data_IF_988841958767
#
_entry.id   IF_988841958767
#
_cell.length_a   1.000
_cell.length_b   1.000
_cell.length_c   1.000
_cell.angle_alpha   90.00
_cell.angle_beta   90.00
_cell.angle_gamma   90.00
#
_symmetry.space_group_name_H-M   'P 1'
#
loop_
_entity.id
_entity.type
_entity.pdbx_description
1 polymer ?
#
# COMPACT_ATOMS: atom_id res chain seq x y z
N UNK A 1 -83.48 34.23 -29.29
CA UNK A 1 -82.90 33.77 -27.94
C UNK A 1 -81.87 32.61 -28.42
N UNK A 2 -80.69 32.83 -28.62
CA UNK A 2 -79.49 31.82 -28.95
C UNK A 2 -78.73 31.63 -27.90
N UNK A 3 -78.78 30.03 -26.83
CA UNK A 3 -77.47 29.74 -26.04
C UNK A 3 -76.55 29.95 -26.52
N UNK A 4 -74.89 30.36 -25.95
CA UNK A 4 -74.01 29.28 -26.50
C UNK A 4 -73.14 27.77 -25.39
N UNK A 5 -73.04 26.88 -26.09
CA UNK A 5 -72.76 25.82 -25.60
C UNK A 5 -70.99 25.83 -25.66
N UNK A 6 -70.86 25.71 -24.13
CA UNK A 6 -69.62 26.13 -24.00
C UNK A 6 -68.94 24.47 -23.83
N UNK A 7 -67.65 24.38 -25.02
CA UNK A 7 -66.95 23.28 -24.98
C UNK A 7 -65.46 23.20 -24.47
N UNK A 8 -65.86 22.69 -23.03
CA UNK A 8 -64.49 22.18 -22.67
C UNK A 8 -63.21 21.40 -23.02
N UNK A 9 -62.33 21.86 -23.12
CA UNK A 9 -61.26 21.28 -23.46
C UNK A 9 -60.43 20.56 -22.35
N UNK A 10 -60.47 18.99 -22.17
CA UNK A 10 -60.03 18.35 -21.21
C UNK A 10 -57.98 17.97 -22.09
N UNK A 11 -57.02 18.90 -21.51
CA UNK A 11 -55.85 18.87 -21.74
C UNK A 11 -55.30 17.63 -20.78
N UNK A 12 -54.88 16.52 -21.35
CA UNK A 12 -54.44 14.97 -21.01
C UNK A 12 -52.93 15.80 -20.90
N UNK A 13 -52.13 15.72 -19.31
CA UNK A 13 -51.14 16.05 -19.27
C UNK A 13 -49.74 14.66 -19.22
N UNK A 14 -49.49 14.20 -20.39
CA UNK A 14 -48.94 12.97 -20.48
C UNK A 14 -47.51 13.34 -19.52
N UNK A 15 -47.27 12.10 -18.10
CA UNK A 15 -46.01 12.18 -17.37
C UNK A 15 -45.23 11.18 -18.03
N UNK A 16 -43.93 11.69 -19.31
CA UNK A 16 -43.23 10.81 -19.59
C UNK A 16 -42.12 10.45 -18.47
N UNK A 17 -42.01 9.35 -18.08
CA UNK A 17 -41.60 8.50 -17.59
C UNK A 17 -39.78 8.62 -17.90
N UNK A 18 -39.21 9.65 -17.77
CA UNK A 18 -37.48 9.12 -18.16
C UNK A 18 -36.92 8.10 -17.55
N UNK A 19 -36.66 7.15 -18.66
CA UNK A 19 -36.25 5.58 -17.85
C UNK A 19 -34.77 6.19 -17.96
N UNK A 20 -33.92 6.24 -16.40
CA UNK A 20 -32.36 6.06 -16.41
C UNK A 20 -32.11 4.90 -17.23
N UNK A 21 -30.66 5.24 -17.55
CA UNK A 21 -30.91 4.11 -18.42
C UNK A 21 -29.90 3.76 -17.53
N UNK A 22 -29.75 2.36 -16.76
CA UNK A 22 -28.20 2.42 -16.20
C UNK A 22 -26.95 1.61 -17.17
N UNK A 23 -26.36 2.49 -17.20
CA UNK A 23 -25.21 1.91 -18.58
C UNK A 23 -25.06 1.02 -17.45
N UNK A 24 -24.90 0.17 -17.50
CA UNK A 24 -23.72 -1.29 -17.00
C UNK A 24 -22.52 -1.70 -17.91
N UNK A 25 -21.72 -0.58 -17.97
CA UNK A 25 -20.62 -0.48 -18.53
C UNK A 25 -19.48 -1.46 -17.98
N UNK A 26 -19.56 -2.73 -18.67
CA UNK A 26 -18.30 -3.38 -18.68
C UNK A 26 -17.13 -2.69 -18.46
N UNK A 27 -17.10 -2.30 -17.62
CA UNK A 27 -15.26 -1.51 -17.52
C UNK A 27 -14.13 -2.61 -18.02
N UNK A 28 -13.36 -1.65 -19.52
CA UNK A 28 -12.15 -2.41 -19.49
C UNK A 28 -11.49 -3.19 -18.30
N UNK A 29 -10.96 -4.26 -19.47
CA UNK A 29 -9.77 -4.79 -18.04
C UNK A 29 -8.71 -3.49 -17.87
N UNK A 30 -8.49 -3.68 -16.80
CA UNK A 30 -7.13 -2.79 -16.17
C UNK A 30 -5.83 -3.49 -17.33
N UNK A 31 -5.29 -2.54 -17.73
CA UNK A 31 -4.26 -2.92 -18.97
C UNK A 31 -2.69 -2.57 -17.95
N UNK A 32 -2.02 -3.49 -17.63
CA UNK A 32 -0.95 -3.17 -16.85
C UNK A 32 0.66 -2.89 -17.74
N UNK A 33 1.15 -1.97 -17.61
CA UNK A 33 2.67 -1.23 -18.17
C UNK A 33 4.02 -2.45 -17.31
N UNK A 34 4.20 -3.07 -18.17
CA UNK A 34 5.31 -3.86 -18.03
C UNK A 34 6.29 -3.28 -17.62
N UNK A 35 7.24 -2.94 -16.05
CA UNK A 35 8.62 -2.46 -15.69
C UNK A 35 9.63 -3.88 -16.01
N UNK A 36 10.20 -3.84 -16.67
CA UNK A 36 11.74 -5.09 -16.75
C UNK A 36 12.43 -4.99 -15.46
N UNK A 37 13.45 -5.94 -14.97
CA UNK A 37 14.37 -6.10 -14.41
C UNK A 37 14.38 -6.31 -12.62
N UNK A 38 12.65 -6.76 -12.67
CA UNK A 38 12.79 -7.44 -11.42
C UNK A 38 10.98 -8.21 -11.40
N UNK A 39 10.39 -9.17 -10.96
CA UNK A 39 9.48 -9.55 -10.91
C UNK A 39 8.54 -9.20 -10.35
N UNK A 40 8.67 -9.13 -8.51
CA UNK A 40 7.76 -8.77 -7.99
C UNK A 40 7.82 -6.90 -7.19
N UNK A 41 7.04 -6.43 -7.14
CA UNK A 41 7.20 -4.94 -6.67
C UNK A 41 6.53 -4.93 -5.41
N UNK A 42 7.06 -4.86 -4.25
CA UNK A 42 6.43 -4.69 -2.51
C UNK A 42 6.52 -3.42 -2.40
N UNK A 43 7.33 -2.48 -2.43
CA UNK A 43 6.90 -1.14 -2.59
C UNK A 43 7.54 -0.24 -3.25
N UNK A 44 6.71 1.15 -3.46
CA UNK A 44 7.19 2.35 -4.18
C UNK A 44 6.94 3.55 -4.01
N UNK A 45 7.70 4.25 -4.22
CA UNK A 45 7.75 5.97 -3.82
C UNK A 45 7.78 6.47 -4.81
N UNK A 46 7.01 7.64 -5.21
CA UNK A 46 7.77 8.66 -6.26
C UNK A 46 8.62 9.46 -5.58
N UNK A 47 10.17 9.61 -6.26
CA UNK A 47 10.78 10.86 -5.80
C UNK A 47 10.71 12.03 -6.61
N UNK A 48 9.94 12.15 -7.95
CA UNK A 48 9.32 13.10 -8.49
C UNK A 48 7.99 12.79 -9.22
N UNK A 49 7.71 13.49 -10.21
CA UNK A 49 6.67 13.29 -11.36
C UNK A 49 6.78 12.38 -12.44
N UNK A 50 8.02 12.30 -12.14
CA UNK A 50 8.35 11.33 -13.33
C UNK A 50 9.47 10.24 -13.04
N UNK A 51 9.42 10.09 -11.65
CA UNK A 51 10.40 8.92 -11.16
C UNK A 51 10.03 8.27 -9.78
N UNK A 52 9.65 7.07 -9.97
CA UNK A 52 9.14 6.36 -9.07
C UNK A 52 10.36 5.07 -8.36
N UNK A 53 11.02 5.07 -7.12
CA UNK A 53 11.66 4.36 -6.77
C UNK A 53 10.74 2.95 -6.28
N UNK A 54 11.33 1.72 -6.47
CA UNK A 54 10.37 0.77 -6.20
C UNK A 54 11.37 -0.45 -5.57
N UNK A 55 10.90 -0.78 -5.12
CA UNK A 55 11.67 -2.39 -3.84
C UNK A 55 11.03 -3.73 -4.38
N UNK A 56 11.63 -4.29 -4.35
CA UNK A 56 11.16 -6.47 -4.43
C UNK A 56 11.92 -6.27 -2.66
N UNK A 57 10.88 -7.76 -2.50
CA UNK A 57 11.16 -8.22 -1.14
C UNK A 57 12.15 -9.86 -1.49
N UNK A 58 12.78 -10.06 -2.95
CA UNK A 58 13.24 -10.63 -3.37
C UNK A 58 14.53 -10.46 -3.34
N UNK A 59 14.79 -8.99 -3.23
CA UNK A 59 16.32 -8.77 -3.51
C UNK A 59 16.47 -7.47 -2.11
N UNK A 60 17.55 -6.57 -2.03
CA UNK A 60 17.63 -5.65 -1.52
C UNK A 60 17.78 -4.28 -2.28
N UNK A 61 17.68 -4.50 -3.50
CA UNK A 61 17.77 -3.38 -4.60
C UNK A 61 16.17 -2.03 -4.34
N UNK A 62 17.06 -0.95 -4.55
CA UNK A 62 15.87 -0.15 -4.74
C UNK A 62 16.58 0.43 -6.52
N UNK A 63 15.20 0.33 -6.89
CA UNK A 63 15.25 0.38 -8.35
C UNK A 63 14.27 1.62 -8.78
N UNK A 64 14.85 2.86 -9.46
CA UNK A 64 14.57 3.79 -9.88
C UNK A 64 13.87 3.76 -11.45
N UNK A 65 12.39 3.70 -11.77
CA UNK A 65 11.59 4.00 -12.97
C UNK A 65 11.08 4.89 -13.53
N UNK A 66 10.83 5.18 -15.02
CA UNK A 66 10.10 6.01 -15.26
C UNK A 66 8.94 5.44 -15.17
N UNK A 67 7.58 5.96 -15.08
CA UNK A 67 6.32 5.30 -14.24
C UNK A 67 6.14 5.17 -15.93
N UNK A 68 6.04 6.36 -16.70
CA UNK A 68 5.31 6.53 -18.11
C UNK A 68 5.96 5.22 -18.91
N UNK A 69 6.76 4.42 -18.92
CA UNK A 69 7.34 4.08 -20.11
C UNK A 69 7.66 2.66 -19.86
N UNK A 70 8.04 1.86 -20.42
CA UNK A 70 7.94 0.03 -20.36
C UNK A 70 9.80 -0.13 -20.35
N UNK A 71 10.54 0.62 -20.05
CA UNK A 71 12.07 0.60 -19.99
C UNK A 71 12.52 0.17 -18.60
N UNK A 72 13.63 -0.51 -18.94
CA UNK A 72 14.43 -0.67 -17.67
C UNK A 72 14.60 0.52 -16.76
N UNK A 73 14.96 0.02 -15.65
CA UNK A 73 15.38 1.08 -14.13
C UNK A 73 16.32 1.97 -15.19
N UNK A 74 15.96 3.32 -14.78
CA UNK A 74 17.00 4.47 -15.14
C UNK A 74 17.96 4.38 -14.05
N UNK A 75 18.20 3.94 -12.89
CA UNK A 75 19.31 3.59 -12.37
C UNK A 75 18.63 2.49 -10.93
N UNK A 76 19.80 2.12 -9.76
CA UNK A 76 19.61 1.41 -8.88
C UNK A 76 20.86 1.17 -7.94
N UNK A 77 20.17 1.09 -6.57
CA UNK A 77 21.08 1.07 -5.96
C UNK A 77 20.94 -0.19 -4.82
N UNK A 78 22.35 -0.33 -4.23
CA UNK A 78 22.46 -2.11 -3.83
C UNK A 78 21.76 -1.41 -2.08
N UNK A 79 20.95 -1.69 -1.36
CA UNK A 79 21.08 -1.53 -0.13
C UNK A 79 21.53 -2.10 0.89
N UNK A 80 22.26 -3.30 0.75
CA UNK A 80 22.93 -4.55 1.45
C UNK A 80 24.16 -3.74 2.22
N UNK A 81 24.86 -2.92 1.76
CA UNK A 81 26.15 -2.11 2.73
C UNK A 81 25.37 -1.30 4.02
N UNK A 82 24.24 -0.43 3.74
CA UNK A 82 23.44 -0.37 4.51
C UNK A 82 22.62 -0.98 6.01
N UNK A 83 22.67 -2.01 5.36
CA UNK A 83 21.59 -3.27 6.18
C UNK A 83 22.10 -3.87 7.45
N UNK A 84 23.56 -3.78 7.65
CA UNK A 84 24.27 -4.31 8.51
C UNK A 84 23.76 -5.83 8.58
N UNK A 85 23.89 -6.75 7.13
CA UNK A 85 23.13 -8.19 6.77
C UNK A 85 24.30 -8.87 7.07
N UNK A 86 24.24 -10.24 7.70
CA UNK A 86 25.04 -11.17 8.08
C UNK A 86 24.62 -12.87 7.81
N UNK A 87 25.64 -13.35 8.00
CA UNK A 87 25.51 -15.11 7.51
C UNK A 87 24.83 -15.61 5.97
N UNK A 88 24.40 -16.45 6.02
CA UNK A 88 24.31 -16.79 4.31
C UNK A 88 22.67 -16.34 3.56
N UNK A 89 21.81 -16.31 4.10
CA UNK A 89 20.57 -15.70 3.51
C UNK A 89 20.55 -13.98 3.63
N UNK A 90 21.26 -13.28 2.89
CA UNK A 90 21.26 -12.31 2.88
C UNK A 90 19.93 -11.10 2.55
N UNK A 91 19.13 -11.57 1.94
CA UNK A 91 17.75 -11.02 1.97
C UNK A 91 16.96 -10.11 3.09
N UNK A 92 16.69 -8.76 2.73
CA UNK A 92 15.77 -8.07 3.78
C UNK A 92 14.36 -8.36 3.64
N UNK A 93 13.96 -8.95 2.56
CA UNK A 93 12.23 -9.03 2.27
C UNK A 93 11.96 -7.68 2.27
N UNK A 94 12.38 -7.06 1.76
CA UNK A 94 11.36 -5.65 1.69
C UNK A 94 10.20 -5.25 1.36
N UNK A 95 9.49 -4.97 2.11
CA UNK A 95 7.78 -4.76 1.76
C UNK A 95 6.95 -3.71 2.04
N UNK A 96 7.41 -2.40 2.82
CA UNK A 96 7.05 -1.33 3.13
C UNK A 96 8.14 0.01 3.26
N UNK A 97 7.13 0.70 2.09
CA UNK A 97 8.12 2.14 2.00
C UNK A 97 7.41 3.39 2.59
N UNK A 98 7.95 4.63 3.49
CA UNK A 98 7.27 5.68 3.63
C UNK A 98 7.91 6.87 3.43
N UNK A 99 7.43 7.89 2.79
CA UNK A 99 8.47 9.18 2.46
C UNK A 99 7.75 10.20 3.72
N UNK A 100 8.67 10.91 3.76
CA UNK A 100 8.16 11.92 5.02
C UNK A 100 9.30 13.09 4.76
N UNK A 101 8.59 14.20 3.74
CA UNK A 101 10.13 15.09 3.18
C UNK A 101 11.09 14.49 2.27
N UNK A 102 12.09 14.65 2.48
CA UNK A 102 13.37 14.07 2.07
C UNK A 102 13.40 13.03 2.42
N UNK A 103 13.15 12.09 2.95
CA UNK A 103 13.74 11.49 3.91
C UNK A 103 12.69 9.97 3.84
N UNK A 104 12.88 8.47 3.10
CA UNK A 104 12.34 7.52 2.99
C UNK A 104 12.33 6.59 4.09
N UNK A 105 11.66 6.03 4.11
CA UNK A 105 11.62 5.02 5.95
C UNK A 105 11.37 4.15 5.17
N UNK A 106 12.28 2.23 5.33
CA UNK A 106 12.18 1.09 4.60
C UNK A 106 11.54 0.19 5.88
N UNK A 107 10.91 -0.64 5.43
CA UNK A 107 11.25 -2.22 6.18
C UNK A 107 11.02 -3.38 5.87
N UNK A 108 11.06 -4.15 6.18
CA UNK A 108 11.33 -5.28 5.93
C UNK A 108 9.61 -6.22 6.81
N UNK A 109 9.87 -7.67 6.15
CA UNK A 109 8.70 -8.42 6.32
C UNK A 109 8.85 -8.64 8.37
N UNK A 110 10.12 -8.95 8.95
CA UNK A 110 10.00 -8.80 10.24
C UNK A 110 9.33 -10.41 10.70
N UNK A 111 8.87 -11.38 9.25
CA UNK A 111 8.07 -12.83 9.20
C UNK A 111 9.38 -14.02 9.30
N UNK A 112 9.41 -15.06 9.38
CA UNK A 112 9.84 -15.91 9.14
C UNK A 112 9.93 -16.46 7.34
N UNK A 113 10.94 -17.45 7.20
CA UNK A 113 10.55 -17.79 5.75
C UNK A 113 9.15 -18.73 5.24
N UNK A 114 9.10 -19.14 4.69
CA UNK A 114 7.77 -19.84 3.76
C UNK A 114 7.94 -21.34 4.33
N UNK A 115 9.34 -21.37 5.38
CA UNK A 115 9.52 -22.92 5.67
C UNK A 115 9.39 -22.90 7.45
N UNK A 116 8.94 -21.56 7.79
CA UNK A 116 9.55 -21.78 9.37
C UNK A 116 10.32 -21.03 9.95
N UNK A 117 11.16 -20.99 8.74
CA UNK A 117 12.49 -20.43 9.86
C UNK A 117 12.95 -19.00 9.47
N UNK A 118 13.58 -18.82 11.08
CA UNK A 118 13.93 -17.39 11.26
C UNK A 118 14.83 -17.20 10.42
N UNK A 119 14.78 -15.63 10.44
CA UNK A 119 15.48 -14.97 9.13
C UNK A 119 15.44 -13.38 9.81
N UNK A 120 16.67 -13.49 10.75
CA UNK A 120 17.19 -11.94 11.27
C UNK A 120 17.32 -10.87 10.15
N UNK A 121 17.90 -10.96 8.79
CA UNK A 121 17.98 -10.32 7.92
C UNK A 121 17.15 -9.36 7.81
N UNK A 122 15.79 -10.22 7.61
CA UNK A 122 14.12 -9.63 7.30
C UNK A 122 13.85 -8.34 8.21
N UNK A 123 14.19 -8.84 9.36
CA UNK A 123 14.20 -7.85 10.69
C UNK A 123 14.69 -6.04 10.66
N UNK A 124 14.59 -5.74 9.79
CA UNK A 124 15.55 -4.29 9.18
C UNK A 124 14.26 -3.01 9.16
N UNK A 125 14.15 -2.62 9.60
CA UNK A 125 13.77 -0.47 9.88
C UNK A 125 14.97 0.07 9.51
N UNK A 126 15.01 1.00 8.58
CA UNK A 126 16.22 1.76 7.88
C UNK A 126 16.13 3.16 7.52
N UNK A 127 16.19 4.17 6.59
CA UNK A 127 16.24 5.31 5.94
C UNK A 127 17.23 5.84 5.15
N UNK A 128 16.57 6.04 4.02
CA UNK A 128 17.68 6.91 2.86
C UNK A 128 17.28 8.05 2.87
N UNK A 129 17.96 8.90 2.33
CA UNK A 129 17.64 10.24 2.03
C UNK A 129 18.20 10.52 0.67
N UNK A 130 16.95 11.51 -0.08
CA UNK A 130 16.83 11.78 -1.70
C UNK A 130 18.25 13.28 -1.92
N UNK A 131 18.86 13.14 -2.01
CA UNK A 131 19.92 14.21 -2.65
C UNK A 131 19.90 14.63 -3.95
N UNK A 132 19.53 15.36 -4.31
CA UNK A 132 18.98 16.54 -5.35
C UNK A 132 20.84 16.25 -6.26
N UNK A 133 20.99 15.44 -7.26
CA UNK A 133 22.58 15.71 -7.68
C UNK A 133 22.27 16.35 -9.56
N UNK A 134 23.17 16.90 -10.15
CA UNK A 134 22.76 17.39 -11.07
C UNK A 134 22.62 15.97 -12.48
N UNK A 135 23.61 14.64 -12.08
CA UNK A 135 22.93 13.38 -12.57
C UNK A 135 21.38 12.84 -11.86
N UNK A 136 20.98 14.04 -11.26
CA UNK A 136 19.10 13.21 -11.29
C UNK A 136 19.44 12.62 -8.98
N UNK A 137 18.40 12.68 -8.61
CA UNK A 137 18.37 11.87 -7.51
C UNK A 137 19.15 10.78 -7.21
N UNK A 138 20.04 10.87 -6.34
CA UNK A 138 20.47 9.61 -5.58
C UNK A 138 20.06 9.58 -4.28
N UNK A 139 19.99 8.50 -3.77
CA UNK A 139 19.48 7.78 -2.28
C UNK A 139 21.05 8.06 -1.77
N UNK A 140 21.44 8.29 -0.06
CA UNK A 140 21.84 8.15 0.88
C UNK A 140 21.03 7.40 2.19
N UNK A 141 21.78 6.32 2.26
CA UNK A 141 21.72 5.89 3.78
C UNK A 141 21.47 6.99 5.25
N UNK A 142 20.57 6.76 5.51
CA UNK A 142 20.64 7.76 7.53
C UNK A 142 20.81 6.94 8.46
N UNK A 143 21.57 7.02 9.64
CA UNK A 143 21.70 6.61 10.72
C UNK A 143 22.06 5.08 10.85
N UNK A 144 21.48 4.30 11.82
CA UNK A 144 21.44 2.82 11.58
C UNK A 144 20.25 2.44 11.63
N UNK A 145 20.17 1.41 11.03
CA UNK A 145 19.02 0.23 10.97
C UNK A 145 18.72 -0.23 12.35
N UNK A 146 17.36 -0.08 12.38
CA UNK A 146 16.72 -0.61 13.63
C UNK A 146 16.65 -2.59 13.46
N UNK A 147 16.88 -3.60 14.27
CA UNK A 147 17.08 -4.51 14.13
C UNK A 147 15.75 -4.99 14.60
N UNK A 148 15.16 -4.37 16.00
CA UNK A 148 14.61 -4.65 17.20
C UNK A 148 13.01 -4.61 17.29
N UNK A 149 12.68 -3.88 15.74
CA UNK A 149 11.39 -3.55 16.01
C UNK A 149 10.15 -4.26 16.72
N UNK A 150 10.31 -5.54 16.02
CA UNK A 150 9.55 -6.51 16.08
C UNK A 150 9.18 -6.65 18.11
N UNK A 151 10.76 -6.63 18.41
CA UNK A 151 11.00 -7.17 19.86
C UNK A 151 10.11 -6.00 20.83
N UNK A 152 10.60 -4.96 20.28
CA UNK A 152 10.22 -4.25 20.77
C UNK A 152 8.42 -3.75 21.23
N UNK A 153 7.82 -4.04 19.68
CA UNK A 153 6.22 -3.87 19.83
C UNK A 153 5.86 -5.46 20.93
N UNK A 154 6.27 -6.54 20.99
CA UNK A 154 6.13 -7.47 22.00
C UNK A 154 6.49 -7.45 22.89
N UNK A 155 7.16 -6.11 23.54
CA UNK A 155 7.34 -5.60 25.24
C UNK A 155 6.24 -4.78 25.19
N UNK A 156 5.60 -4.02 24.03
CA UNK A 156 5.00 -3.29 24.36
C UNK A 156 3.54 -3.70 25.24
N UNK A 157 3.24 -3.03 26.37
CA UNK A 157 1.76 -3.49 26.83
C UNK A 157 0.97 -2.67 26.30
N UNK A 158 1.03 -1.68 25.43
CA UNK A 158 -0.34 -1.08 24.72
C UNK A 158 -0.76 -2.04 23.50
N UNK A 159 0.27 -3.10 23.39
CA UNK A 159 0.48 -3.63 21.79
C UNK A 159 -0.11 -5.54 21.90
N UNK A 160 0.25 -5.54 23.37
CA UNK A 160 -0.09 -7.17 24.01
C UNK A 160 -1.37 -7.50 23.77
N UNK A 161 -2.62 -7.04 23.15
CA UNK A 161 -3.59 -7.42 23.13
C UNK A 161 -3.75 -7.82 21.17
N UNK A 162 -2.68 -8.06 20.98
CA UNK A 162 -2.06 -8.47 19.23
C UNK A 162 -1.39 -9.97 19.35
N UNK A 163 -1.17 -10.20 20.37
CA UNK A 163 -0.27 -11.39 20.28
C UNK A 163 0.83 -12.25 18.99
N UNK A 164 1.51 -10.29 19.15
CA UNK A 164 2.61 -10.70 18.31
C UNK A 164 3.73 -11.69 18.38
N UNK A 165 3.75 -12.50 19.59
CA UNK A 165 4.83 -13.78 19.79
C UNK A 165 4.25 -14.51 19.44
N UNK A 166 3.32 -14.96 19.44
CA UNK A 166 2.59 -15.99 19.22
C UNK A 166 2.58 -16.11 17.09
N UNK A 167 2.46 -14.87 16.84
CA UNK A 167 2.72 -14.61 15.41
C UNK A 167 3.81 -14.88 14.79
N UNK A 168 5.01 -14.44 15.56
CA UNK A 168 6.37 -14.64 15.10
C UNK A 168 6.46 -15.63 15.25
N UNK A 169 6.18 -16.64 16.08
CA UNK A 169 6.37 -18.63 16.12
C UNK A 169 6.16 -19.01 14.39
N UNK A 170 5.26 -18.67 13.84
CA UNK A 170 4.63 -19.01 12.85
C UNK A 170 5.14 -18.75 11.45
N UNK A 171 5.02 -19.40 10.41
CA UNK A 171 5.49 -19.08 8.75
C UNK A 171 4.57 -18.26 8.40
N UNK A 172 5.01 -17.15 7.44
CA UNK A 172 3.89 -15.84 7.11
C UNK A 172 2.64 -16.34 6.83
N UNK A 173 2.97 -17.22 5.93
CA UNK A 173 1.66 -18.25 4.95
C UNK A 173 0.50 -18.73 5.80
N UNK A 174 0.94 -19.28 7.43
CA UNK A 174 0.54 -19.82 8.12
C UNK A 174 -0.91 -19.38 8.41
N UNK A 175 -1.66 -19.26 8.33
CA UNK A 175 -3.07 -18.60 9.61
C UNK A 175 -2.58 -18.26 10.91
N UNK A 176 -2.58 -16.61 10.82
CA UNK A 176 -1.86 -16.45 11.60
C UNK A 176 -0.38 -16.13 12.37
N UNK A 177 0.10 -16.05 11.28
CA UNK A 177 1.25 -15.74 10.69
C UNK A 177 2.29 -14.23 10.73
N UNK A 178 3.24 -14.13 11.23
CA UNK A 178 3.46 -12.72 11.13
C UNK A 178 4.00 -12.22 9.78
N UNK A 179 3.44 -11.33 8.98
CA UNK A 179 4.08 -10.50 7.53
C UNK A 179 3.81 -8.80 8.30
N UNK A 180 4.96 -8.12 8.11
CA UNK A 180 4.33 -6.49 8.13
C UNK A 180 4.79 -6.45 6.29
N UNK A 181 3.60 -5.79 6.09
CA UNK A 181 3.72 -5.26 4.32
C UNK A 181 3.36 -3.92 3.67
N UNK A 182 2.50 -3.16 5.07
CA UNK A 182 2.55 -1.93 5.13
C UNK A 182 3.05 -0.89 5.70
N UNK A 183 4.09 0.28 4.78
CA UNK A 183 4.41 1.36 5.96
C UNK A 183 3.98 2.54 5.20
N UNK A 184 3.34 3.69 6.23
CA UNK A 184 3.07 4.83 5.27
C UNK A 184 3.24 6.03 6.40
N UNK A 185 3.66 6.98 5.50
CA UNK A 185 3.60 8.65 6.40
C UNK A 185 2.31 9.03 6.79
N UNK A 186 2.17 9.39 7.94
CA UNK A 186 1.33 10.25 8.77
C UNK A 186 1.51 11.45 8.74
N UNK A 187 0.20 12.61 8.52
CA UNK A 187 0.61 14.06 8.37
C UNK A 187 1.42 14.38 9.16
N UNK A 188 1.54 13.96 10.80
CA UNK A 188 2.35 14.18 11.99
C UNK A 188 3.71 13.93 11.98
N UNK A 189 3.94 13.12 10.73
CA UNK A 189 5.30 12.75 10.66
C UNK A 189 5.79 11.33 11.23
N UNK A 190 4.44 11.32 11.77
CA UNK A 190 5.06 9.91 12.39
C UNK A 190 4.56 8.55 11.44
N UNK A 191 4.73 7.24 11.64
CA UNK A 191 4.29 6.18 10.42
C UNK A 191 3.49 5.40 11.38
N UNK A 192 2.27 4.93 9.94
CA UNK A 192 1.68 3.27 10.28
C UNK A 192 2.58 2.03 9.67
N UNK A 193 2.55 1.38 10.66
CA UNK A 193 2.98 0.10 10.11
C UNK A 193 1.68 -1.04 10.57
N UNK A 194 1.91 -1.38 9.06
CA UNK A 194 0.44 -2.58 8.48
C UNK A 194 0.47 -4.07 8.66
N UNK A 195 -0.53 -4.63 8.93
CA UNK A 195 0.22 -6.59 8.73
C UNK A 195 -0.54 -6.70 8.00
N UNK A 196 0.19 -7.72 6.51
CA UNK A 196 -0.75 -8.67 6.17
C UNK A 196 -1.29 -9.94 7.47
N UNK A 197 -0.52 -10.11 7.80
CA UNK A 197 -0.95 -11.04 9.29
C UNK A 197 0.02 -11.05 10.49
N UNK A 198 -0.61 -11.28 11.66
CA UNK A 198 -1.98 -11.44 12.00
C UNK A 198 -2.93 -10.42 11.72
N UNK A 199 -4.29 -11.08 11.79
CA UNK A 199 -5.60 -10.47 11.78
C UNK A 199 -6.02 -10.29 13.62
N UNK A 200 -6.26 -9.22 14.25
CA UNK A 200 -6.92 -9.27 15.50
C UNK A 200 -8.69 -9.42 15.32
N UNK A 201 -9.14 -10.41 15.82
CA UNK A 201 -10.48 -11.31 15.56
C UNK A 201 -10.91 -11.29 14.25
N UNK A 202 -10.04 -10.99 13.28
CA UNK A 202 -10.53 -10.94 11.76
C UNK A 202 -10.25 -9.57 11.10
N UNK A 203 -9.94 -8.48 11.82
CA UNK A 203 -9.44 -7.45 11.36
C UNK A 203 -7.77 -6.99 11.25
N UNK A 204 -7.44 -6.29 10.08
CA UNK A 204 -6.65 -5.94 10.13
C UNK A 204 -5.63 -4.98 11.06
N UNK A 205 -4.33 -5.32 10.96
CA UNK A 205 -3.74 -4.29 12.65
C UNK A 205 -3.13 -3.27 11.85
N UNK A 206 -3.04 -2.07 12.41
CA UNK A 206 -2.47 -0.96 11.98
C UNK A 206 -2.13 -0.57 13.75
N UNK A 207 -0.43 -0.52 13.51
CA UNK A 207 0.46 -0.13 14.52
C UNK A 207 1.37 1.62 13.95
N UNK A 208 1.02 2.45 15.36
CA UNK A 208 1.07 3.93 15.19
C UNK A 208 2.95 3.90 15.41
N UNK A 209 3.79 4.10 14.43
CA UNK A 209 5.25 4.13 14.92
C UNK A 209 5.93 5.87 15.33
N UNK A 210 5.82 6.31 16.41
CA UNK A 210 5.42 7.77 16.91
C UNK A 210 6.66 8.37 16.75
N UNK A 211 8.44 7.53 16.76
CA UNK A 211 9.27 8.16 16.71
C UNK A 211 10.36 7.80 15.34
N UNK A 212 9.81 7.76 14.37
CA UNK A 212 11.28 7.11 13.03
C UNK A 212 12.30 7.74 13.20
N UNK A 213 12.66 8.83 13.38
CA UNK A 213 13.75 9.07 13.60
C UNK A 213 14.79 9.06 14.49
N UNK A 214 13.83 8.93 15.40
CA UNK A 214 14.81 8.71 16.59
C UNK A 214 15.70 7.08 17.17
N UNK A 215 14.72 6.32 16.15
CA UNK A 215 14.87 4.96 15.84
C UNK A 215 16.65 5.28 15.66
N UNK A 216 16.73 5.62 14.01
CA UNK A 216 17.53 5.47 13.40
C UNK A 216 19.39 6.42 14.16
N UNK A 217 18.78 7.00 15.33
CA UNK A 217 19.80 7.31 16.28
C UNK A 217 20.12 6.88 17.18
N UNK A 218 19.50 5.02 17.54
CA UNK A 218 19.71 4.12 18.34
C UNK A 218 18.96 4.41 19.56
N UNK A 219 17.59 4.96 19.13
CA UNK A 219 17.00 5.32 20.51
C UNK A 219 15.78 4.40 20.16
N UNK A 220 14.82 3.60 21.39
CA UNK A 220 13.95 2.63 21.45
C UNK A 220 12.77 3.30 20.41
N UNK A 221 12.45 2.59 20.00
CA UNK A 221 11.20 2.51 19.23
C UNK A 221 9.95 2.69 20.23
N UNK A 222 8.83 3.91 19.83
CA UNK A 222 7.70 4.12 20.77
C UNK A 222 6.36 3.93 19.67
N UNK A 223 5.37 3.41 20.66
CA UNK A 223 4.47 3.15 19.37
C UNK A 223 2.87 3.58 20.05
N UNK A 224 1.78 3.46 19.61
CA UNK A 224 0.56 4.45 19.79
C UNK A 224 -0.13 3.11 19.57
N UNK A 225 -1.81 3.63 20.48
CA UNK A 225 -2.17 2.12 20.02
C UNK A 225 -2.95 1.96 19.02
N UNK A 226 -2.85 0.25 18.60
CA UNK A 226 -3.30 -0.23 17.70
C UNK A 226 -4.48 0.31 17.28
N UNK A 227 -4.72 0.20 15.55
CA UNK A 227 -5.84 0.45 14.69
C UNK A 227 -6.31 -0.73 14.21
N UNK A 228 -7.49 -1.38 14.55
CA UNK A 228 -8.08 -2.23 13.69
C UNK A 228 -9.09 -1.75 12.58
N UNK A 229 -8.75 -2.68 11.47
CA UNK A 229 -9.68 -2.19 10.07
C UNK A 229 -10.77 -3.13 9.70
N UNK A 230 -11.80 -3.13 9.18
CA UNK A 230 -11.96 -4.31 8.94
C UNK A 230 -12.27 -4.26 7.64
N UNK A 231 -11.59 -5.45 6.50
CA UNK A 231 -11.35 -5.15 5.26
C UNK A 231 -11.91 -6.24 5.07
N UNK A 232 -13.21 -6.83 5.46
CA UNK A 232 -13.26 -8.19 5.16
C UNK A 232 -12.50 -9.61 5.19
N UNK A 233 -11.76 -9.40 6.45
CA UNK A 233 -11.04 -10.61 6.35
C UNK A 233 -9.70 -10.94 5.45
N UNK A 234 -9.28 -9.39 5.10
CA UNK A 234 -8.14 -9.42 4.67
C UNK A 234 -7.18 -8.77 5.50
N UNK A 235 -5.59 -9.04 4.86
CA UNK A 235 -4.13 -8.27 5.61
C UNK A 235 -4.05 -7.20 4.55
N UNK A 236 -3.42 -5.87 5.50
CA UNK A 236 -2.64 -5.25 4.55
C UNK A 236 -1.59 -6.34 3.74
N UNK A 237 -1.81 -4.93 2.44
CA UNK A 237 -0.20 -5.39 1.13
C UNK A 237 0.15 -4.11 1.70
N UNK A 238 -0.33 -2.64 1.12
CA UNK A 238 0.59 -1.52 1.29
C UNK A 238 -0.83 -0.35 1.71
N UNK A 239 -0.37 0.63 1.89
CA UNK A 239 -0.93 2.08 1.97
C UNK A 239 -0.59 3.11 1.56
N UNK A 240 -1.61 3.99 1.79
CA UNK A 240 -0.72 5.77 1.25
C UNK A 240 -1.46 6.90 1.70
N UNK A 241 -1.40 8.01 1.91
CA UNK A 241 -1.71 9.20 1.88
C UNK A 241 -1.81 10.05 1.10
N UNK A 242 -3.58 10.24 0.61
CA UNK A 242 -3.71 10.79 -0.78
C UNK A 242 -3.75 12.53 -0.52
N UNK A 243 -3.14 12.59 0.72
CA UNK A 243 -3.42 14.57 1.35
C UNK A 243 -4.71 14.71 1.61
N UNK A 244 -6.33 13.96 1.78
CA UNK A 244 -7.37 14.01 2.46
C UNK A 244 -7.97 12.44 3.05
N UNK A 245 -7.25 11.39 2.74
CA UNK A 245 -7.72 10.04 2.83
C UNK A 245 -6.63 9.21 2.72
N UNK A 246 -7.10 8.05 3.47
CA UNK A 246 -6.17 6.86 3.37
C UNK A 246 -6.50 6.07 2.07
N UNK A 247 -5.37 5.25 1.42
CA UNK A 247 -5.83 4.51 0.18
C UNK A 247 -5.09 3.23 0.31
N UNK A 248 -5.87 2.14 1.26
CA UNK A 248 -5.59 0.81 1.49
C UNK A 248 -5.57 -0.36 0.78
N UNK A 249 -4.22 -0.87 0.09
CA UNK A 249 -4.33 -2.34 -0.69
C UNK A 249 -4.66 -3.46 0.41
N UNK A 250 -5.39 -4.28 0.37
CA UNK A 250 -5.90 -5.35 0.74
C UNK A 250 -5.92 -6.53 0.17
N UNK A 251 -5.43 -7.81 0.44
CA UNK A 251 -5.28 -9.04 0.27
C UNK A 251 -5.43 -10.14 1.19
N UNK A 252 -5.28 -11.56 0.44
CA UNK A 252 -5.13 -12.80 1.50
C UNK A 252 -3.93 -12.17 2.64
N UNK A 253 -4.30 -13.04 3.91
CA UNK A 253 -3.22 -13.33 4.81
C UNK A 253 -2.45 -14.69 4.81
N UNK A 254 -2.61 -15.28 3.71
CA UNK A 254 -2.50 -17.08 4.25
C UNK A 254 -2.53 -17.27 2.67
N UNK A 255 -2.44 -18.65 1.80
CA UNK A 255 -2.48 -19.42 0.62
C UNK A 255 -3.52 -19.51 -0.10
N UNK A 256 -4.61 -18.67 1.10
CA UNK A 256 -5.84 -18.42 -0.08
C UNK A 256 -6.50 -17.43 -1.25
N UNK A 257 -7.69 -17.99 -1.44
CA UNK A 257 -8.24 -17.51 -2.71
C UNK A 257 -8.89 -15.62 -2.55
N UNK A 258 -8.47 -14.92 -1.67
CA UNK A 258 -9.10 -13.66 -1.08
C UNK A 258 -8.37 -12.61 -2.07
N UNK A 259 -8.50 -11.99 -3.04
CA UNK A 259 -7.82 -11.21 -4.51
C UNK A 259 -7.87 -10.22 -3.96
N UNK A 260 -6.70 -9.17 -4.37
CA UNK A 260 -6.83 -7.84 -4.24
C UNK A 260 -8.23 -6.88 -3.92
N UNK A 261 -7.97 -5.85 -3.22
CA UNK A 261 -8.92 -4.98 -2.70
C UNK A 261 -8.60 -3.72 -1.86
N UNK A 262 -9.37 -2.64 -2.78
CA UNK A 262 -8.49 -1.53 -2.17
C UNK A 262 -9.91 -0.75 -1.58
N UNK A 263 -9.65 -0.31 -0.67
CA UNK A 263 -10.25 0.51 0.56
C UNK A 263 -9.70 2.26 0.35
N UNK A 264 -10.75 2.85 0.68
CA UNK A 264 -10.61 4.38 1.81
C UNK A 264 -10.98 4.31 3.19
N UNK A 265 -10.02 5.05 3.37
CA UNK A 265 -10.14 4.92 4.96
C UNK A 265 -10.25 6.67 5.46
N UNK A 266 -11.53 7.49 5.89
CA UNK A 266 -10.82 8.58 6.29
C UNK A 266 -10.10 8.74 7.69
N UNK A 267 -9.45 8.19 8.08
CA UNK A 267 -9.15 8.21 9.53
C UNK A 267 -9.33 7.32 10.60
N UNK A 268 -8.78 7.41 11.93
CA UNK A 268 -9.37 6.80 13.15
C UNK A 268 -11.17 7.26 13.29
N UNK A 269 -11.80 6.71 14.32
CA UNK A 269 -12.97 6.70 14.54
C UNK A 269 -14.21 6.42 13.05
N UNK A 270 -13.30 6.07 11.71
CA UNK A 270 -14.08 5.68 10.68
C UNK A 270 -14.40 4.40 9.99
N UNK A 271 -15.13 3.92 9.23
CA UNK A 271 -14.88 2.57 8.95
C UNK A 271 -14.17 2.90 7.65
N UNK A 272 -13.48 1.67 6.79
CA UNK A 272 -13.15 1.78 5.80
C UNK A 272 -14.18 1.30 4.65
N UNK A 273 -13.75 2.30 3.72
CA UNK A 273 -14.98 1.39 2.61
C UNK A 273 -14.36 1.12 1.37
N UNK A 274 -15.02 0.03 1.01
CA UNK A 274 -14.14 -0.67 -0.58
C UNK A 274 -14.19 0.74 -1.37
N UNK A 275 -13.45 -0.07 -2.58
CA UNK A 275 -13.17 1.09 -3.75
C UNK A 275 -13.14 -0.02 -4.97
N UNK A 276 -14.70 0.21 -5.49
CA UNK A 276 -14.99 -0.63 -6.54
C UNK A 276 -14.38 -0.71 -7.60
N UNK A 277 -12.99 -1.47 -8.16
CA UNK A 277 -12.49 -1.38 -9.49
C UNK A 277 -12.60 -2.46 -10.00
N UNK A 278 -13.09 -2.44 -11.11
CA UNK A 278 -13.08 -3.69 -11.85
C UNK A 278 -11.65 -4.18 -12.65
N UNK A 279 -11.61 -5.82 -12.35
CA UNK A 279 -10.79 -6.14 -12.61
C UNK A 279 -9.12 -6.09 -12.04
N UNK A 280 -9.44 -5.68 -10.94
CA UNK A 280 -8.36 -5.16 -10.05
C UNK A 280 -8.51 -6.91 -8.73
N UNK A 281 -9.18 -7.61 -8.77
CA UNK A 281 -9.45 -8.70 -8.46
C UNK A 281 -8.45 -9.69 -8.47
N UNK A 282 -8.54 -9.56 -9.97
CA UNK A 282 -7.61 -10.74 -10.52
C UNK A 282 -6.10 -10.30 -10.51
N UNK A 283 -5.82 -9.03 -10.06
CA UNK A 283 -4.34 -8.78 -10.09
C UNK A 283 -3.69 -8.85 -8.26
N UNK A 284 -2.33 -9.23 -8.25
CA UNK A 284 -1.70 -9.43 -6.82
C UNK A 284 -0.64 -7.89 -6.41
N UNK A 285 -1.31 -6.80 -6.53
CA UNK A 285 -1.21 -5.64 -5.81
C UNK A 285 -0.87 -5.75 -4.75
N UNK A 286 0.78 -5.13 -4.62
CA UNK A 286 1.22 -5.17 -3.28
C UNK A 286 2.06 -3.71 -2.86
N UNK A 287 2.24 -3.06 -3.95
CA UNK A 287 2.48 -1.65 -3.65
C UNK A 287 1.48 -0.48 -4.15
N UNK A 288 1.05 0.45 -3.24
CA UNK A 288 0.53 1.79 -3.87
C UNK A 288 1.36 3.09 -3.82
N UNK A 289 1.64 3.89 -4.39
CA UNK A 289 2.28 5.19 -4.11
C UNK A 289 1.46 6.44 -5.03
N UNK A 290 1.35 7.18 -4.76
CA UNK A 290 0.79 8.42 -5.02
C UNK A 290 1.67 9.81 -5.75
N UNK A 291 1.24 10.34 -7.07
CA UNK A 291 2.27 11.01 -7.64
C UNK A 291 2.50 12.23 -6.90
N UNK A 292 3.15 13.45 -6.91
CA UNK A 292 3.28 14.76 -5.78
C UNK A 292 2.13 15.68 -6.02
N UNK A 293 1.78 15.52 -7.04
CA UNK A 293 0.82 16.22 -7.64
C UNK A 293 -0.22 16.45 -7.10
N UNK A 294 -0.80 17.31 -6.57
CA UNK A 294 -2.27 17.78 -5.32
C UNK A 294 -3.45 18.76 -6.39
N UNK A 295 -4.47 18.08 -6.15
CA UNK A 295 -4.88 16.97 -5.57
C UNK A 295 -5.11 15.42 -6.16
N UNK A 296 -4.53 14.83 -5.51
CA UNK A 296 -4.22 13.49 -6.06
C UNK A 296 -5.51 12.95 -7.00
N UNK A 297 -5.60 12.37 -8.14
CA UNK A 297 -6.46 11.95 -9.18
C UNK A 297 -5.99 10.74 -9.34
N UNK A 298 -4.79 10.27 -9.28
CA UNK A 298 -4.49 8.43 -9.50
C UNK A 298 -3.50 8.07 -8.74
N UNK A 299 -3.83 7.00 -8.86
CA UNK A 299 -2.84 5.93 -7.64
C UNK A 299 -1.84 5.23 -9.05
N UNK A 300 -1.08 5.02 -8.29
CA UNK A 300 0.26 4.19 -9.41
C UNK A 300 0.24 2.76 -8.48
N UNK A 301 -0.42 1.69 -8.67
CA UNK A 301 -0.34 0.58 -8.29
C UNK A 301 0.83 -0.55 -9.01
N UNK A 302 1.12 -1.20 -7.91
CA UNK A 302 2.55 -2.41 -8.48
C UNK A 302 2.09 -3.77 -8.25
N UNK A 303 2.21 -4.44 -9.15
CA UNK A 303 2.08 -6.27 -9.21
C UNK A 303 3.55 -6.79 -8.43
N UNK A 304 3.14 -8.20 -7.76
CA UNK A 304 4.08 -9.09 -7.48
C UNK A 304 3.84 -9.92 -8.98
N UNK A 305 4.45 -10.13 -10.02
CA UNK A 305 4.61 -11.17 -10.69
C UNK A 305 5.17 -12.20 -10.69
N UNK A 306 6.14 -12.50 -9.96
CA UNK A 306 7.47 -13.38 -9.66
C UNK A 306 6.68 -15.00 -9.35
N UNK A 307 5.44 -14.96 -8.93
CA UNK A 307 4.44 -16.35 -9.72
C UNK A 307 4.49 -16.51 -11.19
N UNK A 308 4.30 -15.40 -12.24
CA UNK A 308 4.19 -15.83 -13.72
C UNK A 308 5.58 -15.82 -14.19
N UNK A 309 5.77 -17.03 -14.47
CA UNK A 309 6.68 -17.70 -15.84
C UNK A 309 6.44 -17.46 -16.80
N UNK A 310 6.77 -15.86 -17.18
CA UNK A 310 7.48 -15.68 -18.53
C UNK A 310 8.23 -15.78 -19.25
N UNK A 311 8.39 -16.30 -20.43
CA UNK A 311 10.17 -16.79 -20.84
C UNK A 311 10.86 -15.08 -21.18
N UNK A 312 11.31 -14.72 -20.74
CA UNK A 312 12.10 -13.16 -20.76
C UNK A 312 12.95 -12.63 -19.77
N UNK A 313 12.65 -11.68 -19.62
CA UNK A 313 13.71 -10.87 -18.45
C UNK A 313 12.01 -10.69 -17.91
N UNK A 314 12.62 -10.96 -16.26
CA UNK A 314 11.68 -10.42 -14.99
C UNK A 314 10.84 -9.40 -15.69
N UNK A 315 9.77 -9.24 -14.86
CA UNK A 315 9.07 -7.57 -14.87
C UNK A 315 7.87 -7.66 -13.92
N UNK A 316 7.91 -6.66 -13.59
CA UNK A 316 6.39 -6.71 -12.47
C UNK A 316 5.59 -5.73 -13.43
N UNK A 317 4.53 -5.65 -13.00
CA UNK A 317 3.23 -4.32 -14.48
C UNK A 317 3.41 -3.14 -12.89
N UNK A 318 3.40 -1.89 -13.63
CA UNK A 318 2.21 -1.01 -13.28
C UNK A 318 0.61 -1.08 -13.64
N UNK A 319 0.10 -0.11 -13.18
CA UNK A 319 -1.48 0.31 -13.19
C UNK A 319 -1.78 1.53 -12.52
N UNK A 320 -2.15 2.49 -13.61
CA UNK A 320 -2.70 3.83 -13.14
C UNK A 320 -4.27 3.86 -13.00
N UNK A 321 -4.70 4.08 -12.10
CA UNK A 321 -6.03 3.75 -11.72
C UNK A 321 -6.47 5.14 -11.19
N UNK A 322 -7.44 5.85 -11.76
CA UNK A 322 -8.10 7.66 -11.59
C UNK A 322 -9.11 6.80 -10.20
N UNK A 323 -9.03 8.08 -9.38
CA UNK A 323 -9.38 8.17 -8.15
C UNK A 323 -11.26 8.80 -8.44
N UNK A 324 -11.99 8.09 -7.59
CA UNK A 324 -13.16 8.83 -8.52
C UNK A 324 -13.17 9.24 -7.29
N UNK A 325 -13.64 11.09 -7.80
CA UNK A 325 -14.01 12.04 -6.80
C UNK A 325 -14.84 11.59 -5.46
N UNK A 326 -14.53 12.09 -4.60
CA UNK A 326 -15.28 11.59 -3.56
C UNK A 326 -16.78 12.72 -3.37
N UNK A 327 -17.86 12.22 -3.43
CA UNK A 327 -19.23 12.77 -3.59
C UNK A 327 -18.83 13.96 -2.14
N UNK A 328 -18.28 14.95 -2.09
CA UNK A 328 -18.20 16.21 -1.11
C UNK A 328 -19.66 16.06 -0.66
N UNK A 329 -19.77 15.42 0.76
CA UNK A 329 -21.00 15.70 1.21
C UNK A 329 -21.55 17.27 1.32
N UNK A 330 -22.54 17.57 0.73
CA UNK A 330 -22.94 18.91 0.84
C UNK A 330 -23.63 19.45 2.28
N UNK A 331 -22.34 20.70 2.71
CA UNK A 331 -22.45 21.20 3.74
C UNK A 331 -24.20 21.50 4.48
N UNK A 332 -25.25 21.49 3.13
CA UNK A 332 -26.14 22.08 3.49
C UNK A 332 -27.24 21.03 3.07
N UNK A 333 -27.56 20.41 3.69
CA UNK A 333 -28.34 19.68 4.12
C UNK A 333 -28.71 19.21 5.67
#
# INVERSE_FOLDING_TARGET
>A
MASPLLFLALLSAGFAVMAEATSSGTSAPLTGNPHPGMSGASAAIFLDAGRVVVASDEDNRLRVYDPSTRQPPITAWDASPWLRLSGRNLECDLEGAARVGHRIYWIGSHGRNKDGKYRPNRHRFFATEVEETPQGPRLRSVGTPCFSLIEAMQADPKLAALHLDDAAALAPDSKGGLSIEALAARPDGSLWIGFRGPLAKGKAILVPLLNPDAILEGRPPSFGSPTRLDLGGRGLRDMTWTGSEWILVAGATSGGQKGTRLFRWSGQGSSPRALDLPGLKDLHIEAVAVPPEQPVRRLFLCSDDSHRHSPGTPSFRSYWVDLPVSAQADPGR
#
